data_IF_299594515268
#
_entry.id   IF_299594515268
#
_cell.length_a   1.000
_cell.length_b   1.000
_cell.length_c   1.000
_cell.angle_alpha   90.00
_cell.angle_beta   90.00
_cell.angle_gamma   90.00
#
_symmetry.space_group_name_H-M   'P 1'
#
loop_
_entity.id
_entity.type
_entity.pdbx_description
1 polymer ?
#
# COMPACT_ATOMS: atom_id res chain seq x y z
N UNK A 1 -1.36 0.54 12.99
CA UNK A 1 -1.96 1.02 11.75
C UNK A 1 -3.26 1.70 11.59
N UNK A 2 -4.40 0.98 11.89
CA UNK A 2 -5.51 1.59 11.52
C UNK A 2 -5.53 3.17 12.09
N UNK A 3 -5.35 3.81 13.17
CA UNK A 3 -5.14 5.02 13.58
C UNK A 3 -4.66 5.79 12.17
N UNK A 4 -3.23 5.88 11.89
CA UNK A 4 -2.60 6.36 11.47
C UNK A 4 -3.12 6.44 9.72
N UNK A 5 -3.98 5.44 9.19
CA UNK A 5 -4.94 5.34 8.10
C UNK A 5 -6.12 6.07 8.31
N UNK A 6 -6.77 6.22 9.43
CA UNK A 6 -7.63 6.99 9.91
C UNK A 6 -7.55 8.40 9.33
N UNK A 7 -6.59 8.33 10.44
CA UNK A 7 -5.88 10.10 9.73
C UNK A 7 -5.60 10.31 8.74
N UNK A 8 -4.83 9.60 7.76
CA UNK A 8 -4.40 9.66 6.22
C UNK A 8 -5.58 9.93 5.52
N UNK A 9 -6.16 9.18 5.54
CA UNK A 9 -7.78 9.08 4.96
C UNK A 9 -8.75 9.66 4.72
N UNK A 10 -9.03 9.74 6.04
CA UNK A 10 -10.12 10.37 6.94
C UNK A 10 -10.28 11.67 7.37
N UNK A 11 -9.45 11.87 8.40
CA UNK A 11 -9.13 13.41 8.75
C UNK A 11 -8.65 14.32 8.33
N UNK A 12 -7.58 13.86 7.50
CA UNK A 12 -6.29 14.60 6.68
C UNK A 12 -7.77 15.47 5.51
N UNK A 13 -7.85 14.29 5.00
CA UNK A 13 -8.89 14.34 3.65
C UNK A 13 -10.13 15.61 4.21
N UNK A 14 -10.50 15.52 5.17
CA UNK A 14 -11.51 16.36 5.61
C UNK A 14 -11.22 17.89 6.13
N UNK A 15 -10.08 17.43 6.09
CA UNK A 15 -9.32 18.63 6.84
C UNK A 15 -8.60 19.96 5.51
N UNK A 16 -8.82 19.19 4.43
CA UNK A 16 -7.55 19.92 3.53
C UNK A 16 -8.70 21.04 2.32
N UNK A 17 -10.31 21.01 2.22
CA UNK A 17 -10.66 21.78 1.74
C UNK A 17 -11.30 23.10 2.42
N UNK A 18 -10.76 23.17 4.24
CA UNK A 18 -11.14 23.84 5.27
C UNK A 18 -10.38 25.51 4.58
N UNK A 19 -10.97 26.18 4.42
CA UNK A 19 -10.26 27.78 4.06
C UNK A 19 -9.26 28.24 4.89
N UNK A 20 -8.04 28.64 4.16
CA UNK A 20 -6.94 29.00 4.92
C UNK A 20 -6.23 27.43 5.66
N UNK A 21 -6.21 26.43 5.25
CA UNK A 21 -5.57 25.32 5.37
C UNK A 21 -4.71 24.67 4.23
N UNK A 22 -3.21 25.28 4.39
CA UNK A 22 -2.70 24.22 3.21
C UNK A 22 -1.41 23.04 3.26
N UNK A 23 -1.71 22.27 4.41
CA UNK A 23 -2.17 20.94 4.26
C UNK A 23 -2.16 20.40 5.72
N UNK A 24 -1.32 19.31 5.75
CA UNK A 24 -1.89 18.63 7.05
C UNK A 24 -0.97 17.40 6.75
N UNK A 25 0.23 17.41 8.13
CA UNK A 25 1.07 16.60 8.32
C UNK A 25 1.00 15.12 9.36
N UNK A 26 1.30 14.24 8.99
CA UNK A 26 0.87 12.96 10.15
C UNK A 26 1.88 12.66 10.76
N UNK A 27 2.01 12.77 11.91
CA UNK A 27 3.01 11.89 12.60
C UNK A 27 2.85 11.02 13.44
N UNK A 28 3.83 10.13 13.95
CA UNK A 28 3.79 8.64 14.41
C UNK A 28 2.33 7.79 14.00
N UNK A 29 2.47 6.72 14.73
CA UNK A 29 1.56 5.52 14.09
C UNK A 29 2.45 4.80 13.59
N UNK A 30 1.91 3.40 12.89
CA UNK A 30 2.68 2.56 11.71
C UNK A 30 1.65 2.33 10.50
N UNK A 31 2.28 3.27 9.39
CA UNK A 31 1.55 3.28 7.93
C UNK A 31 1.51 1.72 7.45
N UNK A 32 0.66 1.50 7.02
CA UNK A 32 -0.17 0.41 6.46
C UNK A 32 0.39 0.19 5.08
N UNK A 33 1.04 -1.19 4.77
CA UNK A 33 1.64 -1.15 3.11
C UNK A 33 1.11 -2.66 2.89
N UNK A 34 1.11 -3.56 1.73
CA UNK A 34 1.35 -4.54 1.40
C UNK A 34 3.29 -4.93 1.51
N UNK A 35 3.51 -5.86 2.22
CA UNK A 35 4.99 -6.43 2.16
C UNK A 35 5.23 -7.67 1.75
N UNK A 36 5.69 -8.11 1.11
CA UNK A 36 6.57 -8.85 -0.28
C UNK A 36 7.41 -9.29 0.43
N UNK A 37 7.66 -10.72 1.24
CA UNK A 37 8.70 -10.97 1.92
C UNK A 37 9.14 -12.22 1.46
N UNK A 38 10.34 -12.07 0.24
CA UNK A 38 10.86 -13.29 -0.07
C UNK A 38 11.79 -14.23 0.44
N UNK A 39 11.32 -15.05 -0.07
CA UNK A 39 12.60 -16.88 0.99
C UNK A 39 13.55 -16.86 -0.25
N UNK A 40 14.95 -17.01 0.19
CA UNK A 40 15.95 -16.62 -0.36
C UNK A 40 16.10 -18.12 -0.68
N UNK A 41 15.71 -19.08 -0.04
CA UNK A 41 16.36 -20.45 -0.53
C UNK A 41 15.21 -20.87 -1.51
N UNK A 42 13.80 -20.66 -1.47
CA UNK A 42 13.22 -20.93 -2.76
C UNK A 42 13.33 -19.83 -3.88
N UNK A 43 13.82 -19.03 -4.01
CA UNK A 43 14.41 -17.84 -4.77
C UNK A 43 15.30 -18.95 -5.81
N UNK A 44 16.52 -19.38 -5.14
CA UNK A 44 17.12 -20.70 -5.25
C UNK A 44 16.66 -21.50 -6.07
N UNK A 45 15.85 -22.55 -5.15
CA UNK A 45 15.42 -23.64 -6.25
C UNK A 45 14.33 -22.94 -7.04
N UNK A 46 14.38 -21.86 -7.90
CA UNK A 46 13.19 -21.78 -8.82
C UNK A 46 14.66 -20.84 -9.82
N UNK A 47 15.52 -20.98 -9.71
CA UNK A 47 16.63 -19.68 -10.10
C UNK A 47 15.43 -18.11 -10.57
N UNK A 48 14.98 -17.88 -9.85
CA UNK A 48 14.59 -16.55 -9.73
C UNK A 48 15.29 -15.26 -9.06
N UNK A 49 15.88 -13.97 -9.71
CA UNK A 49 16.06 -13.17 -9.24
C UNK A 49 15.46 -12.03 -8.27
N UNK A 50 15.60 -11.35 -7.42
CA UNK A 50 14.76 -10.59 -6.36
C UNK A 50 14.49 -9.39 -7.41
N UNK A 51 15.24 -9.15 -8.39
CA UNK A 51 15.28 -8.04 -9.86
C UNK A 51 13.93 -8.51 -10.08
N UNK A 52 13.57 -9.40 -10.92
CA UNK A 52 12.67 -10.14 -11.49
C UNK A 52 11.08 -10.20 -10.91
N UNK A 53 11.39 -10.51 -9.64
CA UNK A 53 9.97 -10.20 -8.72
C UNK A 53 9.48 -8.81 -8.66
N UNK A 54 10.46 -7.85 -8.59
CA UNK A 54 9.90 -6.89 -8.46
C UNK A 54 9.96 -5.45 -9.76
N UNK A 55 10.20 -6.40 -11.07
CA UNK A 55 9.72 -5.78 -12.37
C UNK A 55 8.89 -7.01 -12.99
N UNK A 56 8.26 -7.99 -12.09
CA UNK A 56 6.80 -8.40 -12.29
C UNK A 56 6.06 -7.97 -11.72
N UNK A 57 6.26 -7.54 -10.00
CA UNK A 57 4.96 -6.50 -9.54
C UNK A 57 4.98 -5.16 -10.28
N UNK A 58 6.03 -4.42 -10.60
CA UNK A 58 5.70 -3.16 -11.32
C UNK A 58 4.99 -3.29 -12.62
N UNK A 59 5.27 -4.38 -13.58
CA UNK A 59 4.66 -4.64 -14.76
C UNK A 59 2.96 -4.82 -14.13
N UNK A 60 3.08 -5.65 -13.41
CA UNK A 60 0.96 -5.93 -12.92
C UNK A 60 0.58 -5.26 -12.39
N UNK A 61 0.81 -3.62 -12.01
CA UNK A 61 0.30 -3.15 -11.04
C UNK A 61 -0.10 -1.75 -11.86
N UNK A 62 -0.04 -1.69 -13.54
CA UNK A 62 -0.35 -0.65 -14.18
C UNK A 62 -1.28 -0.40 -15.20
N UNK A 63 -2.46 -0.05 -15.44
CA UNK A 63 -3.04 0.30 -16.50
C UNK A 63 -2.52 0.39 -17.77
N UNK A 64 -3.25 -0.20 -18.84
CA UNK A 64 -2.73 -0.28 -20.33
C UNK A 64 -3.86 0.12 -20.67
N UNK A 65 -3.56 1.63 -21.61
CA UNK A 65 -4.61 1.86 -22.84
C UNK A 65 -4.44 0.82 -23.99
N UNK A 66 -5.64 0.63 -24.56
CA UNK A 66 -5.71 -0.32 -25.44
C UNK A 66 -6.01 0.07 -26.85
N UNK A 67 -6.08 -0.73 -28.03
CA UNK A 67 -6.74 0.15 -29.17
C UNK A 67 -8.06 0.18 -29.12
N UNK A 68 -8.62 0.81 -30.33
CA UNK A 68 -10.17 0.61 -30.73
C UNK A 68 -10.42 -0.37 -31.64
N UNK A 69 -11.29 -1.06 -31.24
CA UNK A 69 -11.96 -2.09 -31.83
C UNK A 69 -13.34 -1.54 -32.66
N UNK A 70 -13.17 -1.52 -34.23
CA UNK A 70 -14.20 -0.89 -34.90
C UNK A 70 -14.89 -2.61 -35.02
N UNK A 71 -16.59 -2.51 -34.89
CA UNK A 71 -17.82 -3.29 -35.26
C UNK A 71 -18.77 -2.81 -35.48
N UNK A 72 -18.53 -2.82 -37.09
CA UNK A 72 -19.38 -2.08 -38.06
C UNK A 72 -19.43 -0.38 -37.42
N UNK A 73 -20.87 -0.06 -37.39
CA UNK A 73 -20.91 1.45 -37.01
C UNK A 73 -20.50 2.26 -35.84
N UNK A 74 -19.73 1.19 -34.74
CA UNK A 74 -19.58 1.35 -33.19
C UNK A 74 -18.29 0.71 -33.18
N UNK A 75 -16.99 1.97 -32.62
CA UNK A 75 -16.12 1.78 -31.98
C UNK A 75 -15.72 2.09 -30.39
N UNK A 76 -15.20 0.29 -30.21
CA UNK A 76 -15.20 0.21 -29.02
C UNK A 76 -13.76 0.13 -28.18
N UNK A 77 -13.43 0.56 -27.50
CA UNK A 77 -12.84 1.09 -26.57
C UNK A 77 -12.13 0.40 -26.09
N UNK A 78 -10.76 -0.39 -26.28
CA UNK A 78 -10.34 -1.58 -25.40
C UNK A 78 -9.52 -1.05 -23.58
N UNK A 79 -9.43 -1.13 -23.27
CA UNK A 79 -9.01 -0.42 -21.61
C UNK A 79 -8.80 -2.07 -20.91
N UNK A 80 -7.04 -2.16 -20.34
CA UNK A 80 -6.66 -3.30 -19.42
C UNK A 80 -6.78 -2.19 -18.42
N UNK A 81 -7.48 -3.26 -17.14
CA UNK A 81 -7.32 -2.54 -16.44
C UNK A 81 -6.61 -3.51 -14.91
N UNK A 82 -5.00 -2.94 -14.56
CA UNK A 82 -4.56 -3.98 -14.00
C UNK A 82 -4.52 -3.29 -12.93
N UNK A 83 -4.76 -2.30 -11.64
CA UNK A 83 -4.43 -1.65 -10.50
C UNK A 83 -5.15 -2.41 -9.28
N UNK A 84 -3.99 -2.98 -8.59
CA UNK A 84 -4.21 -4.07 -7.62
C UNK A 84 -5.45 -3.26 -6.91
N UNK A 85 -6.41 -4.44 -6.43
CA UNK A 85 -7.80 -4.57 -5.36
C UNK A 85 -7.38 -3.66 -3.81
N UNK A 86 -7.64 -2.85 -3.34
CA UNK A 86 -7.69 -2.28 -1.56
C UNK A 86 -7.84 -3.87 -1.09
N UNK A 87 -7.21 -4.25 0.29
CA UNK A 87 -7.44 -4.92 1.11
C UNK A 87 -7.04 -6.61 1.29
N UNK A 88 -7.79 -7.36 1.49
CA UNK A 88 -7.34 -8.83 1.45
C UNK A 88 -7.26 -9.39 -0.16
N UNK A 89 -7.67 -8.86 -1.27
CA UNK A 89 -7.65 -8.84 -2.37
C UNK A 89 -6.76 -8.75 -2.98
N UNK A 90 -5.91 -7.45 -2.74
CA UNK A 90 -4.40 -6.86 -3.20
C UNK A 90 -3.61 -8.11 -2.95
N UNK A 91 -3.70 -8.62 -1.59
CA UNK A 91 -3.14 -9.67 -1.14
C UNK A 91 -3.07 -11.22 -2.08
N UNK A 92 -3.99 -11.35 -2.38
CA UNK A 92 -4.02 -12.50 -3.13
C UNK A 92 -3.79 -11.99 -4.86
N UNK A 93 -4.03 -11.24 -5.57
CA UNK A 93 -3.88 -10.62 -6.35
C UNK A 93 -2.18 -10.33 -6.73
N UNK A 94 -1.81 -9.59 -5.57
CA UNK A 94 -0.03 -9.59 -5.52
C UNK A 94 0.60 -11.38 -5.30
N UNK A 95 -0.18 -11.81 -4.77
CA UNK A 95 0.44 -13.32 -4.45
C UNK A 95 0.63 -14.18 -5.53
N UNK A 96 -0.83 -13.98 -7.01
CA UNK A 96 -1.31 -14.39 -7.99
C UNK A 96 -0.37 -14.41 -9.36
N UNK A 97 0.73 -13.11 -8.78
CA UNK A 97 1.27 -12.47 -10.24
C UNK A 97 2.28 -13.44 -10.76
N UNK A 98 2.16 -13.70 -11.93
CA UNK A 98 3.77 -14.86 -12.79
C UNK A 98 4.82 -14.18 -12.61
N UNK A 99 5.94 -14.57 -12.66
CA UNK A 99 7.23 -13.80 -12.35
C UNK A 99 7.96 -14.57 -13.45
N UNK A 100 7.91 -16.08 -13.81
CA UNK A 100 8.92 -16.64 -14.67
C UNK A 100 7.73 -18.07 -15.05
N UNK A 101 8.41 -18.58 -16.36
CA UNK A 101 7.53 -19.98 -16.56
C UNK A 101 9.12 -20.86 -16.11
N UNK A 102 8.98 -21.89 -15.15
CA UNK A 102 10.36 -23.52 -15.40
C UNK A 102 10.19 -24.64 -15.46
N UNK A 103 10.41 -25.08 -16.39
CA UNK A 103 9.97 -26.69 -17.35
C UNK A 103 8.08 -26.53 -17.05
N UNK A 104 7.60 -25.50 -17.86
CA UNK A 104 6.13 -25.66 -18.40
C UNK A 104 5.00 -25.48 -16.99
N UNK A 105 5.79 -25.21 -15.59
CA UNK A 105 5.01 -24.43 -14.74
C UNK A 105 5.63 -23.35 -14.41
N UNK A 106 4.55 -22.27 -14.53
CA UNK A 106 4.34 -21.15 -14.13
C UNK A 106 4.88 -20.79 -12.55
N UNK A 107 5.65 -19.88 -12.31
CA UNK A 107 5.99 -19.78 -10.92
C UNK A 107 5.62 -18.56 -10.53
N UNK A 108 4.93 -18.55 -9.63
CA UNK A 108 4.11 -16.90 -8.90
C UNK A 108 4.84 -16.64 -7.80
N UNK A 109 4.83 -15.41 -7.29
CA UNK A 109 4.72 -14.54 -6.31
C UNK A 109 4.62 -15.59 -4.88
N UNK A 110 3.41 -15.62 -4.70
CA UNK A 110 2.97 -16.58 -3.75
C UNK A 110 4.12 -18.04 -3.22
N UNK A 111 4.81 -18.38 -4.47
CA UNK A 111 5.25 -19.65 -4.24
C UNK A 111 6.75 -19.66 -3.76
N UNK A 112 7.37 -18.30 -3.80
CA UNK A 112 8.38 -17.80 -3.77
C UNK A 112 8.32 -16.67 -2.15
N UNK A 113 7.43 -16.13 -2.29
CA UNK A 113 7.36 -15.04 -0.90
C UNK A 113 6.06 -15.16 -0.70
N UNK A 114 5.61 -14.78 0.68
CA UNK A 114 4.58 -14.46 1.67
C UNK A 114 4.53 -13.13 1.66
N UNK A 115 2.97 -12.61 1.27
CA UNK A 115 2.50 -11.24 0.86
C UNK A 115 1.51 -11.18 1.87
N UNK A 116 2.30 -10.03 2.72
CA UNK A 116 1.14 -10.00 3.69
C UNK A 116 0.99 -8.06 4.43
N UNK A 117 0.03 -7.66 4.73
CA UNK A 117 0.04 -6.33 5.54
C UNK A 117 1.13 -6.05 6.65
N UNK A 118 2.31 -5.17 6.20
CA UNK A 118 3.12 -4.74 7.78
C UNK A 118 3.35 -3.39 7.62
N UNK A 119 3.58 -2.76 8.64
CA UNK A 119 4.26 -1.78 8.86
C UNK A 119 5.10 -1.18 7.86
N UNK A 120 5.19 -0.18 7.49
CA UNK A 120 6.33 0.46 6.79
C UNK A 120 7.92 0.47 7.93
N UNK A 121 8.72 1.03 7.11
CA UNK A 121 10.03 0.71 8.46
C UNK A 121 9.58 2.62 9.52
N UNK A 122 9.53 2.51 10.39
CA UNK A 122 9.45 3.64 11.17
C UNK A 122 10.47 5.05 11.36
N UNK A 123 10.31 5.63 10.83
CA UNK A 123 11.18 6.98 11.03
C UNK A 123 11.26 7.13 12.33
N UNK A 124 9.77 7.49 12.98
CA UNK A 124 9.72 8.00 14.69
C UNK A 124 8.61 7.44 15.06
N UNK A 125 8.54 8.15 16.35
CA UNK A 125 6.82 7.44 17.26
C UNK A 125 6.55 8.90 17.96
N UNK A 126 5.32 9.11 18.42
CA UNK A 126 5.08 10.10 18.92
C UNK A 126 4.29 9.34 19.94
N UNK A 127 4.32 9.76 21.48
CA UNK A 127 3.80 9.52 22.88
C UNK A 127 2.87 10.52 23.20
N UNK A 128 1.79 10.23 23.96
CA UNK A 128 1.12 11.61 24.63
C UNK A 128 0.73 10.79 26.23
N UNK A 129 1.10 12.21 26.98
CA UNK A 129 0.78 11.75 28.19
C UNK A 129 -0.24 13.00 28.44
N UNK A 130 -1.65 12.02 28.98
CA UNK A 130 -2.81 13.50 29.70
C UNK A 130 -2.88 13.34 31.19
N UNK A 131 -3.67 14.31 31.77
CA UNK A 131 -3.75 14.11 32.93
C UNK A 131 -5.38 13.78 32.91
N UNK A 132 -5.82 12.57 34.07
CA UNK A 132 -7.22 12.60 33.95
C UNK A 132 -8.11 13.31 34.47
N UNK A 133 -9.31 12.93 34.58
CA UNK A 133 -10.03 14.01 35.42
C UNK A 133 -10.39 14.19 36.84
N UNK A 134 -9.10 13.68 37.39
CA UNK A 134 -8.49 13.79 38.74
C UNK A 134 -6.98 14.17 39.19
N UNK A 135 -6.54 14.78 37.89
CA UNK A 135 -5.15 15.50 38.21
C UNK A 135 -4.17 14.19 37.88
N UNK A 136 -4.48 13.02 38.08
CA UNK A 136 -3.18 12.49 38.06
C UNK A 136 -2.67 11.84 36.20
N UNK A 137 -1.51 12.29 36.04
CA UNK A 137 -0.63 11.60 34.69
C UNK A 137 -1.03 10.26 34.02
N UNK A 138 -1.54 10.41 33.38
CA UNK A 138 -2.01 8.97 32.41
C UNK A 138 -1.23 8.86 31.01
N UNK A 139 -0.38 7.85 30.88
CA UNK A 139 0.19 7.84 29.40
C UNK A 139 -0.60 7.27 28.90
N UNK A 140 -1.32 7.75 27.05
CA UNK A 140 -1.56 7.31 26.54
C UNK A 140 -0.81 6.47 25.43
N UNK A 141 0.32 6.20 25.82
CA UNK A 141 1.41 5.65 24.71
C UNK A 141 1.65 6.09 23.91
N UNK A 142 1.51 5.12 22.19
CA UNK A 142 1.89 5.63 21.00
C UNK A 142 0.40 6.51 20.23
N UNK A 143 0.80 7.45 19.91
CA UNK A 143 -0.36 8.43 19.46
C UNK A 143 -0.23 8.72 18.64
N UNK A 144 -1.05 8.95 17.11
CA UNK A 144 -0.86 9.28 15.72
C UNK A 144 -1.41 10.94 15.90
N UNK A 145 -0.68 12.28 15.37
CA UNK A 145 -0.52 13.16 15.62
C UNK A 145 -0.61 13.53 14.18
N UNK A 146 -1.92 14.84 14.21
CA UNK A 146 -1.55 15.65 13.02
C UNK A 146 -1.42 17.09 13.15
N UNK A 147 -0.49 17.73 12.46
CA UNK A 147 -0.15 18.87 12.20
C UNK A 147 -1.11 19.57 11.12
N UNK A 148 -1.88 20.96 11.22
CA UNK A 148 -2.77 21.53 10.21
C UNK A 148 -1.95 22.22 10.32
N UNK A 149 -1.39 23.17 9.18
CA UNK A 149 -0.76 24.26 8.55
C UNK A 149 -1.88 25.25 8.11
N UNK A 150 -1.74 26.62 8.05
CA UNK A 150 -2.59 27.63 7.52
C UNK A 150 -1.60 28.61 6.81
N UNK A 151 -2.32 28.96 5.95
CA UNK A 151 -1.57 29.92 5.66
C UNK A 151 -2.19 31.02 6.12
N UNK A 152 -1.12 32.24 6.14
CA UNK A 152 -0.72 33.71 6.61
C UNK A 152 -1.78 34.43 5.89
#
# INVERSE_FOLDING_TARGET
MKLRSLNDWLVKLQLLPVSGVTGVLSFGGKVKQYQVQLNPQKLLSYKVSAANVVEAIKNNNRNSGGWYLDRGDEQLVIRGEGWLQSGVKGLHEIGNISIKEVDGTVVRVKDIAQVTFAPEIRQGAVSMMQRDKQGKPQDLGEVVTGIVLKRM
#
